data_IF_970272851854
#
_entry.id   IF_970272851854
#
_cell.length_a   1.000
_cell.length_b   1.000
_cell.length_c   1.000
_cell.angle_alpha   90.00
_cell.angle_beta   90.00
_cell.angle_gamma   90.00
#
_symmetry.space_group_name_H-M   'P 1'
#
loop_
_entity.id
_entity.type
_entity.pdbx_description
1 polymer ?
#
# COMPACT_ATOMS: atom_id res chain seq x y z
N UNK A 1 -33.58 15.17 -15.18
CA UNK A 1 -33.51 14.26 -15.14
C UNK A 1 -32.12 13.59 -14.43
N UNK A 2 -32.07 13.15 -13.22
CA UNK A 2 -30.82 12.35 -12.49
C UNK A 2 -30.70 11.62 -12.81
N UNK A 3 -29.53 11.58 -13.70
CA UNK A 3 -28.67 9.84 -13.64
C UNK A 3 -27.96 9.71 -12.48
N UNK A 4 -28.19 8.58 -11.95
CA UNK A 4 -27.60 8.02 -10.78
C UNK A 4 -26.44 7.32 -10.97
N UNK A 5 -24.77 7.37 -11.29
CA UNK A 5 -24.77 6.44 -11.99
C UNK A 5 -23.96 5.37 -10.31
N UNK A 6 -24.30 3.96 -10.86
CA UNK A 6 -24.13 2.98 -9.86
C UNK A 6 -22.44 2.96 -9.34
N UNK A 7 -22.12 3.41 -8.34
CA UNK A 7 -20.42 2.77 -8.05
C UNK A 7 -20.39 1.54 -7.90
N UNK A 8 -19.76 0.55 -9.21
CA UNK A 8 -19.58 -0.93 -8.74
C UNK A 8 -18.51 -0.87 -7.66
N UNK A 9 -18.85 -0.89 -6.28
CA UNK A 9 -18.16 -1.74 -5.15
C UNK A 9 -18.00 -2.85 -5.49
N UNK A 10 -16.49 -3.38 -5.51
CA UNK A 10 -16.26 -4.79 -5.37
C UNK A 10 -17.05 -5.19 -4.31
N UNK A 11 -17.75 -6.52 -3.99
CA UNK A 11 -18.29 -6.89 -2.86
C UNK A 11 -17.62 -7.91 -1.74
N UNK A 12 -16.79 -7.90 -1.82
CA UNK A 12 -15.47 -9.09 -1.34
C UNK A 12 -14.78 -8.99 -0.55
N UNK A 13 -13.92 -7.64 -0.02
CA UNK A 13 -12.79 -7.22 0.74
C UNK A 13 -13.56 -6.89 2.08
N UNK A 14 -14.54 -6.95 2.22
CA UNK A 14 -15.17 -6.66 3.60
C UNK A 14 -15.84 -7.29 4.34
N UNK A 15 -14.75 -8.44 4.21
CA UNK A 15 -14.95 -9.91 5.21
C UNK A 15 -13.03 -9.75 6.06
N UNK A 16 -12.12 -9.29 5.60
CA UNK A 16 -10.99 -9.01 5.58
C UNK A 16 -10.50 -8.28 6.75
N UNK A 17 -11.45 -6.64 6.33
CA UNK A 17 -11.21 -5.48 6.51
C UNK A 17 -11.81 -5.31 8.44
N UNK A 18 -12.64 -6.21 8.97
CA UNK A 18 -12.38 -5.82 10.44
C UNK A 18 -12.22 -6.20 11.48
N UNK A 19 -10.85 -7.44 10.67
CA UNK A 19 -10.29 -8.23 11.88
C UNK A 19 -9.05 -7.57 11.83
N UNK A 20 -8.11 -7.03 10.60
CA UNK A 20 -7.08 -6.41 10.45
C UNK A 20 -6.99 -5.10 11.36
N UNK A 21 -7.86 -4.26 11.42
CA UNK A 21 -7.79 -3.11 11.71
C UNK A 21 -8.67 -2.66 13.08
N UNK A 22 -9.30 -3.77 13.67
CA UNK A 22 -9.81 -3.25 15.28
C UNK A 22 -11.52 -3.77 15.20
N UNK A 23 -12.41 -4.46 14.56
CA UNK A 23 -13.74 -4.88 15.23
C UNK A 23 -13.20 -6.14 15.11
N UNK A 24 -14.25 -6.61 16.25
CA UNK A 24 -13.99 -8.30 16.66
C UNK A 24 -15.80 -8.12 15.78
N UNK A 25 -15.30 -9.54 14.96
CA UNK A 25 -16.58 -10.25 14.88
C UNK A 25 -16.24 -11.82 14.26
N UNK A 26 -16.65 -12.70 15.02
CA UNK A 26 -15.88 -14.42 15.24
C UNK A 26 -17.47 -14.89 13.82
N UNK A 27 -15.96 -15.10 12.84
CA UNK A 27 -16.91 -16.18 11.86
C UNK A 27 -17.04 -15.86 10.70
N UNK A 28 -16.13 -15.77 9.89
CA UNK A 28 -16.49 -16.89 8.25
C UNK A 28 -15.54 -17.20 7.60
N UNK A 29 -15.76 -18.43 6.98
CA UNK A 29 -14.89 -19.10 5.86
C UNK A 29 -12.67 -18.66 5.78
N UNK A 30 -12.61 -19.76 5.54
CA UNK A 30 -11.08 -19.35 5.40
C UNK A 30 -10.46 -18.26 4.75
N UNK A 31 -10.52 -17.59 5.12
CA UNK A 31 -9.82 -16.25 4.21
C UNK A 31 -8.56 -16.98 3.48
N UNK A 32 -8.72 -17.32 2.13
CA UNK A 32 -7.28 -17.87 1.85
C UNK A 32 -6.76 -16.11 1.00
N UNK A 33 -5.54 -16.03 1.68
CA UNK A 33 -5.10 -14.31 0.62
C UNK A 33 -5.00 -14.53 -0.74
N UNK A 34 -5.00 -13.67 -1.04
CA UNK A 34 -5.32 -13.49 -2.66
C UNK A 34 -3.42 -14.11 -2.89
N UNK A 35 -3.68 -14.43 -4.19
CA UNK A 35 -2.17 -15.19 -4.96
C UNK A 35 -1.67 -13.71 -5.63
N UNK A 36 -0.59 -12.98 -5.01
CA UNK A 36 -0.15 -11.96 -5.76
C UNK A 36 0.65 -12.28 -7.14
N UNK A 37 0.86 -11.45 -7.57
CA UNK A 37 1.61 -11.49 -8.96
C UNK A 37 2.83 -11.23 -8.26
N UNK A 38 4.06 -11.56 -8.69
CA UNK A 38 5.63 -11.25 -8.57
C UNK A 38 5.87 -9.79 -8.93
N UNK A 39 6.55 -9.38 -8.39
CA UNK A 39 6.99 -7.61 -8.22
C UNK A 39 7.71 -7.66 -9.88
N UNK A 40 7.33 -6.86 -10.76
CA UNK A 40 7.94 -6.22 -12.31
C UNK A 40 9.50 -5.88 -12.27
N UNK A 41 10.53 -6.70 -12.31
CA UNK A 41 11.78 -6.61 -12.43
C UNK A 41 12.23 -5.92 -13.72
N UNK A 42 11.67 -5.54 -14.52
CA UNK A 42 11.72 -5.08 -15.93
C UNK A 42 10.89 -3.94 -16.32
N UNK A 43 11.07 -3.13 -17.50
CA UNK A 43 10.10 -1.71 -17.68
C UNK A 43 8.78 -2.65 -18.57
N UNK A 44 8.95 -3.54 -19.63
CA UNK A 44 7.91 -4.21 -19.85
C UNK A 44 6.84 -4.56 -18.80
N UNK A 45 7.55 -5.67 -17.73
CA UNK A 45 6.44 -5.96 -16.61
C UNK A 45 5.84 -4.37 -15.97
N UNK A 46 6.82 -3.32 -15.15
CA UNK A 46 6.05 -2.07 -15.04
C UNK A 46 4.88 -2.30 -15.94
N UNK A 47 5.06 -1.87 -17.10
CA UNK A 47 3.91 -1.38 -17.81
C UNK A 47 3.17 -2.51 -18.22
N UNK A 48 3.05 -3.73 -18.11
CA UNK A 48 1.98 -4.95 -17.43
C UNK A 48 1.41 -4.89 -16.59
N UNK A 49 2.30 -4.56 -15.48
CA UNK A 49 1.41 -4.64 -14.35
C UNK A 49 0.91 -2.84 -13.54
N UNK A 50 1.41 -2.24 -14.38
CA UNK A 50 0.58 -0.88 -14.39
C UNK A 50 -0.47 -0.80 -15.17
N UNK A 51 -0.79 -1.40 -16.65
CA UNK A 51 -1.85 -1.12 -17.35
C UNK A 51 -3.51 -1.37 -17.14
N UNK A 52 -3.41 -2.42 -15.83
CA UNK A 52 -4.74 -2.23 -14.80
C UNK A 52 -5.05 -0.90 -14.10
N UNK A 53 -4.53 -0.27 -13.78
CA UNK A 53 -4.74 1.15 -12.96
C UNK A 53 -4.72 1.77 -14.19
N UNK A 54 -3.89 2.16 -15.40
CA UNK A 54 -4.57 3.18 -16.74
C UNK A 54 -5.88 2.65 -16.67
N UNK A 55 -6.66 1.76 -17.10
CA UNK A 55 -7.87 1.12 -17.40
C UNK A 55 -8.43 1.45 -16.77
N UNK A 56 -8.28 1.44 -15.09
CA UNK A 56 -9.07 1.86 -13.86
C UNK A 56 -8.88 3.78 -13.59
N UNK A 57 -8.26 4.43 -14.92
CA UNK A 57 -7.55 6.27 -14.20
C UNK A 57 -7.51 5.82 -12.97
N UNK A 58 -6.66 5.02 -12.30
CA UNK A 58 -5.94 5.41 -11.46
C UNK A 58 -4.30 4.86 -11.49
N UNK A 59 -3.88 5.61 -12.18
CA UNK A 59 -2.40 4.86 -12.32
C UNK A 59 -1.45 5.24 -11.23
N UNK A 60 -1.65 6.03 -10.45
CA UNK A 60 -0.60 6.78 -8.66
C UNK A 60 -1.04 5.77 -7.85
N UNK A 61 -2.06 5.16 -7.77
CA UNK A 61 -2.06 3.98 -6.75
C UNK A 61 -1.20 2.84 -7.04
N UNK A 62 -0.84 2.18 -8.57
CA UNK A 62 0.20 1.62 -8.47
C UNK A 62 1.50 2.04 -7.80
N UNK A 63 2.06 3.05 -8.23
CA UNK A 63 2.87 4.02 -7.89
C UNK A 63 3.09 4.22 -6.23
N UNK A 64 1.73 4.60 -5.54
CA UNK A 64 1.74 4.59 -4.04
C UNK A 64 1.68 3.10 -3.79
N UNK A 65 1.47 2.35 -4.31
CA UNK A 65 1.53 0.60 -3.58
C UNK A 65 2.86 0.30 -3.53
N UNK A 66 4.25 0.76 -4.74
CA UNK A 66 5.09 0.35 -4.97
C UNK A 66 6.13 1.39 -3.46
N UNK A 67 5.55 2.28 -3.62
CA UNK A 67 5.91 3.43 -2.25
C UNK A 67 6.08 3.02 -0.88
N UNK A 68 4.53 2.33 -0.75
CA UNK A 68 4.53 1.43 0.32
C UNK A 68 5.42 0.30 0.65
N UNK A 69 5.62 -0.99 -0.51
CA UNK A 69 6.32 -1.91 -0.29
C UNK A 69 7.63 -1.44 -0.33
N UNK A 70 8.86 -0.12 -0.86
CA UNK A 70 9.65 0.29 -0.48
C UNK A 70 9.86 0.53 0.88
N UNK A 71 8.44 1.24 1.48
CA UNK A 71 9.36 1.55 2.64
C UNK A 71 9.37 0.99 3.83
N UNK A 72 8.49 -0.25 3.39
CA UNK A 72 8.89 -1.92 4.73
C UNK A 72 9.65 -2.43 4.23
N UNK A 73 10.92 -1.97 3.13
CA UNK A 73 11.90 -2.37 2.71
C UNK A 73 12.05 -3.74 1.94
N UNK A 74 10.58 -4.28 1.21
CA UNK A 74 10.25 -5.35 1.01
C UNK A 74 10.42 -5.58 -0.95
N UNK A 75 10.55 -3.97 -1.02
CA UNK A 75 10.83 -4.35 -2.73
C UNK A 75 11.73 -4.38 -3.44
N UNK A 76 12.08 -4.96 -4.40
CA UNK A 76 13.12 -5.78 -5.05
C UNK A 76 14.02 -4.76 -5.83
N UNK A 77 15.38 -4.36 -5.63
CA UNK A 77 16.00 -4.04 -6.19
C UNK A 77 15.46 -3.65 -7.56
N UNK A 78 15.88 -4.53 -8.11
CA UNK A 78 14.86 -5.03 -9.91
C UNK A 78 14.22 -4.09 -9.88
N UNK A 79 12.69 -4.46 -8.97
CA UNK A 79 11.74 -3.42 -9.52
C UNK A 79 12.03 -1.83 -9.25
N UNK A 80 13.12 -1.57 -8.24
CA UNK A 80 13.72 -0.34 -8.19
C UNK A 80 13.87 0.16 -9.71
N UNK A 81 14.64 -0.44 -10.09
CA UNK A 81 15.64 -0.15 -10.89
C UNK A 81 14.87 -0.24 -12.05
N UNK A 82 13.82 -0.89 -12.42
CA UNK A 82 12.36 -0.91 -13.49
C UNK A 82 11.98 0.10 -13.43
N UNK A 83 11.25 0.46 -12.35
CA UNK A 83 10.47 1.83 -11.43
C UNK A 83 11.70 2.73 -12.23
N UNK A 84 12.86 3.10 -12.02
CA UNK A 84 13.77 4.16 -12.26
C UNK A 84 13.93 4.38 -14.00
N UNK A 85 13.72 3.17 -14.99
CA UNK A 85 13.73 3.11 -16.29
C UNK A 85 12.56 3.76 -16.88
N UNK A 86 11.35 3.38 -16.01
CA UNK A 86 10.08 4.27 -16.57
C UNK A 86 9.73 5.41 -16.16
N UNK A 87 10.73 6.08 -15.15
CA UNK A 87 10.76 7.41 -14.46
C UNK A 87 11.68 8.21 -16.22
N UNK A 88 12.56 7.39 -16.42
CA UNK A 88 13.87 8.05 -17.41
C UNK A 88 12.95 8.32 -18.59
N UNK A 89 11.79 6.89 -19.16
CA UNK A 89 11.19 7.04 -20.48
C UNK A 89 9.92 8.03 -20.45
N UNK A 90 9.64 8.35 -19.74
CA UNK A 90 8.33 8.92 -18.72
C UNK A 90 8.13 9.98 -18.08
N UNK A 91 9.36 11.06 -18.50
CA UNK A 91 9.64 11.83 -17.63
C UNK A 91 8.31 13.31 -17.08
N UNK A 92 7.62 13.54 -18.16
CA UNK A 92 6.30 14.20 -18.14
C UNK A 92 5.39 13.74 -17.20
N UNK A 93 5.13 12.28 -16.72
CA UNK A 93 4.34 11.30 -15.85
C UNK A 93 5.01 12.46 -13.95
N UNK A 94 6.01 12.52 -13.97
CA UNK A 94 6.92 12.87 -12.97
C UNK A 94 7.55 14.42 -12.78
N UNK A 95 6.98 15.13 -13.61
CA UNK A 95 7.05 16.44 -14.05
C UNK A 95 7.51 17.29 -12.70
N UNK A 96 6.06 17.44 -12.18
CA UNK A 96 5.42 18.08 -11.04
C UNK A 96 6.91 17.96 -9.99
N UNK A 97 7.47 16.93 -9.67
CA UNK A 97 8.32 16.45 -8.39
C UNK A 97 9.99 16.10 -9.23
N UNK A 98 10.31 16.65 -10.36
CA UNK A 98 11.42 16.82 -10.24
C UNK A 98 12.08 14.82 -11.21
N UNK A 99 10.93 14.15 -11.64
CA UNK A 99 11.66 13.26 -12.38
C UNK A 99 10.76 12.06 -11.47
N UNK A 100 11.41 12.10 -9.67
CA UNK A 100 11.08 10.79 -9.18
C UNK A 100 10.20 10.44 -8.67
N UNK A 101 9.58 8.84 -8.67
CA UNK A 101 8.08 9.03 -9.12
C UNK A 101 8.18 8.48 -7.57
N UNK A 102 9.16 8.56 -6.52
CA UNK A 102 8.69 8.51 -4.82
C UNK A 102 8.25 9.62 -4.69
N UNK A 103 8.90 11.04 -5.06
CA UNK A 103 8.65 12.17 -4.43
C UNK A 103 7.52 12.31 -5.50
N UNK A 104 7.30 12.05 -6.15
CA UNK A 104 5.29 12.23 -7.25
C UNK A 104 4.57 11.84 -5.93
N UNK A 105 4.85 10.11 -5.45
CA UNK A 105 3.95 9.79 -4.76
C UNK A 105 3.61 10.58 -3.60
N UNK A 106 4.73 11.02 -2.55
CA UNK A 106 4.38 11.80 -1.56
C UNK A 106 3.76 13.23 -2.08
N UNK A 107 4.16 14.17 -2.97
CA UNK A 107 3.66 15.49 -3.36
C UNK A 107 2.36 15.53 -3.41
N UNK A 108 1.79 14.37 -5.18
CA UNK A 108 0.58 14.62 -5.28
C UNK A 108 -0.67 13.95 -4.33
N UNK A 109 -0.42 13.06 -3.56
CA UNK A 109 -0.82 12.63 -2.37
C UNK A 109 -1.29 13.64 -1.12
N UNK A 110 0.02 14.44 -1.11
CA UNK A 110 -0.13 14.95 0.04
C UNK A 110 0.24 14.50 1.21
N UNK A 111 0.80 13.31 1.14
CA UNK A 111 0.83 12.51 2.44
C UNK A 111 1.73 13.64 3.08
N UNK A 112 1.33 12.60 4.61
CA UNK A 112 2.14 13.57 6.22
C UNK A 112 3.16 12.94 6.37
N UNK A 113 3.78 14.02 6.55
CA UNK A 113 5.13 13.37 7.49
C UNK A 113 5.45 12.24 8.13
N UNK A 114 4.41 11.67 8.82
CA UNK A 114 4.23 10.57 9.61
C UNK A 114 3.94 9.48 8.90
N UNK A 115 3.98 9.35 7.33
CA UNK A 115 3.03 8.18 6.25
C UNK A 115 3.93 6.88 6.63
N UNK A 116 5.02 6.96 6.50
CA UNK A 116 6.13 5.96 6.61
C UNK A 116 6.05 5.37 7.96
N UNK A 117 5.65 6.00 9.39
CA UNK A 117 5.52 5.35 10.61
C UNK A 117 4.15 4.66 10.58
N UNK A 118 3.07 5.25 9.87
CA UNK A 118 1.62 4.39 9.43
C UNK A 118 2.03 3.17 8.58
N UNK A 119 2.38 2.91 7.66
CA UNK A 119 2.70 2.30 6.70
C UNK A 119 4.01 0.84 7.41
N UNK A 120 4.70 1.45 8.46
CA UNK A 120 5.19 0.20 9.42
C UNK A 120 4.57 -0.25 10.11
N UNK A 121 3.94 0.40 11.19
CA UNK A 121 3.10 0.29 12.29
C UNK A 121 2.33 -0.66 12.04
N UNK A 122 1.09 -0.30 10.34
CA UNK A 122 0.63 -1.29 10.45
C UNK A 122 1.11 -2.34 9.56
N UNK A 123 2.30 -2.26 8.68
CA UNK A 123 2.30 -3.88 8.11
C UNK A 123 3.30 -4.51 9.54
N UNK A 124 3.62 -4.13 10.52
CA UNK A 124 4.26 -4.59 11.58
C UNK A 124 3.36 -5.69 12.28
N UNK A 125 1.83 -5.22 12.96
CA UNK A 125 0.61 -5.17 13.70
C UNK A 125 0.45 -6.42 12.75
N UNK A 126 0.04 -6.39 11.30
CA UNK A 126 -1.05 -7.05 10.63
C UNK A 126 -0.37 -8.18 10.06
N UNK A 127 1.29 -8.37 9.77
CA UNK A 127 1.98 -9.32 9.46
C UNK A 127 2.27 -10.34 10.69
N UNK A 128 2.09 -9.92 11.69
CA UNK A 128 2.44 -10.64 13.17
C UNK A 128 0.72 -11.36 13.10
N UNK A 129 -0.37 -10.68 13.15
CA UNK A 129 -1.52 -11.45 12.94
C UNK A 129 -2.04 -12.38 11.93
N UNK A 130 -1.65 -11.92 10.75
CA UNK A 130 -1.32 -13.08 9.85
C UNK A 130 -0.51 -14.29 9.99
N UNK A 131 0.57 -14.51 10.59
CA UNK A 131 1.25 -15.65 11.00
C UNK A 131 0.55 -16.44 12.18
N UNK A 132 0.12 -15.56 13.03
CA UNK A 132 -0.59 -16.21 14.07
C UNK A 132 -1.71 -17.19 13.52
N UNK A 133 -2.59 -16.48 12.60
CA UNK A 133 -3.52 -17.05 12.04
C UNK A 133 -2.65 -18.27 10.50
N UNK A 134 -1.49 -18.54 10.43
CA UNK A 134 -0.84 -19.54 9.93
C UNK A 134 -0.46 -19.09 8.38
N UNK A 135 -0.94 -17.94 8.00
CA UNK A 135 -0.60 -17.48 6.72
C UNK A 135 0.89 -16.29 6.37
N UNK A 136 1.46 -16.16 5.27
CA UNK A 136 2.63 -15.05 5.49
C UNK A 136 1.91 -13.86 4.40
N UNK A 137 1.57 -12.81 5.18
CA UNK A 137 1.28 -11.47 4.31
C UNK A 137 2.21 -10.62 3.31
N UNK A 138 1.61 -11.35 2.26
CA UNK A 138 2.38 -10.76 0.86
C UNK A 138 2.70 -9.47 1.19
N UNK A 139 3.71 -8.48 0.83
CA UNK A 139 4.00 -7.43 0.73
C UNK A 139 3.25 -6.06 0.02
N UNK A 140 2.96 -6.61 -1.65
CA UNK A 140 1.81 -6.16 -2.35
C UNK A 140 0.79 -6.04 -1.66
N UNK A 141 0.05 -7.44 -1.18
CA UNK A 141 -1.43 -7.19 -0.91
C UNK A 141 -0.85 -6.23 0.49
N UNK A 142 -0.51 -6.20 1.29
CA UNK A 142 0.16 -5.68 2.31
C UNK A 142 -0.44 -4.19 1.85
N UNK A 143 0.25 -3.63 0.58
CA UNK A 143 0.44 -2.48 0.23
C UNK A 143 -1.33 -1.53 -0.04
N UNK A 144 -1.97 -2.81 -1.27
CA UNK A 144 -2.73 -2.27 -1.94
C UNK A 144 -3.85 -2.53 -0.74
N UNK A 145 -3.96 -2.95 0.47
CA UNK A 145 -4.60 -3.02 1.65
C UNK A 145 -4.78 -1.80 2.40
N UNK A 146 -3.77 -1.29 2.19
CA UNK A 146 -3.05 -0.24 2.75
C UNK A 146 -3.81 0.80 1.99
N UNK A 147 -3.54 0.84 0.81
CA UNK A 147 -4.50 2.25 -0.06
C UNK A 147 -6.19 2.20 -0.01
N UNK A 148 -6.49 1.02 0.09
CA UNK A 148 -7.95 1.22 -0.09
C UNK A 148 -8.17 1.92 1.43
N UNK A 149 -7.27 1.27 2.21
CA UNK A 149 -7.99 2.07 4.01
C UNK A 149 -7.76 3.69 4.21
N UNK A 150 -6.16 4.02 3.21
CA UNK A 150 -5.98 5.23 3.37
C UNK A 150 -6.85 6.41 2.76
N UNK A 151 -7.59 5.31 1.63
CA UNK A 151 -8.40 6.38 0.62
C UNK A 151 -10.49 6.56 0.51
N UNK A 152 -10.39 6.08 2.04
CA UNK A 152 -11.54 6.37 2.91
C UNK A 152 -11.51 7.81 3.21
N UNK A 153 -12.87 8.22 3.03
CA UNK A 153 -12.66 9.81 3.68
C UNK A 153 -13.10 10.33 5.00
N UNK A 154 -13.16 8.90 5.67
CA UNK A 154 -12.88 8.83 7.05
C UNK A 154 -11.94 8.03 7.75
N UNK A 155 -10.49 8.01 7.02
CA UNK A 155 -9.38 7.40 7.10
C UNK A 155 -8.56 7.79 8.08
N UNK A 156 -8.49 6.76 9.27
CA UNK A 156 -7.51 7.10 10.26
C UNK A 156 -6.31 6.15 10.35
N UNK A 157 -5.55 6.17 9.36
CA UNK A 157 -4.83 5.34 9.07
C UNK A 157 -2.88 6.00 9.66
N UNK A 158 -3.09 6.92 9.57
CA UNK A 158 -2.03 8.26 9.31
C UNK A 158 -2.58 9.19 10.46
N UNK A 159 -3.43 9.29 11.77
CA UNK A 159 -3.83 9.74 12.72
C UNK A 159 -3.57 9.47 13.64
N UNK A 160 -2.92 10.37 14.47
CA UNK A 160 -2.07 9.99 15.83
C UNK A 160 -1.84 11.30 16.44
N UNK A 161 -2.49 10.26 17.85
CA UNK A 161 -1.93 11.26 19.76
C UNK A 161 -0.55 11.05 19.49
N UNK A 162 -0.10 11.61 20.28
CA UNK A 162 1.24 11.86 20.81
C UNK A 162 1.75 10.52 21.41
N UNK A 163 0.87 9.63 22.16
CA UNK A 163 1.22 8.33 22.53
C UNK A 163 1.06 7.25 21.59
N UNK A 164 0.57 7.00 20.36
CA UNK A 164 0.09 6.08 19.67
C UNK A 164 1.32 6.43 18.58
N UNK A 165 1.88 7.88 18.42
CA UNK A 165 3.24 8.11 17.26
C UNK A 165 4.20 7.39 17.98
N UNK A 166 4.12 7.53 19.72
CA UNK A 166 5.45 7.08 20.15
C UNK A 166 5.13 5.55 20.57
N UNK A 167 4.04 4.75 20.58
CA UNK A 167 4.16 3.26 20.79
C UNK A 167 4.38 3.26 19.13
N UNK A 168 4.07 3.72 18.26
CA UNK A 168 4.71 3.12 17.03
C UNK A 168 5.89 2.98 16.58
N UNK A 169 6.54 4.30 16.58
CA UNK A 169 8.14 4.54 16.82
C UNK A 169 8.49 3.56 17.57
N UNK A 170 8.31 3.46 18.78
CA UNK A 170 8.71 2.43 19.55
C UNK A 170 9.07 0.71 19.21
N UNK A 171 7.88 0.41 18.47
CA UNK A 171 7.73 -0.94 17.90
C UNK A 171 8.61 -0.94 16.31
N UNK A 172 8.74 0.32 15.83
CA UNK A 172 9.49 0.01 14.30
C UNK A 172 10.87 0.00 14.81
N UNK A 173 11.06 0.85 16.44
CA UNK A 173 12.77 0.72 16.52
C UNK A 173 13.17 -1.11 17.01
N UNK A 174 12.20 -1.18 17.64
CA UNK A 174 12.42 -2.77 18.23
C UNK A 174 12.55 -3.73 17.41
N UNK A 175 11.91 -3.46 16.01
CA UNK A 175 12.14 -4.05 15.21
C UNK A 175 13.57 -4.15 14.20
N UNK A 176 13.73 -2.95 14.12
CA UNK A 176 14.94 -2.56 12.91
C UNK A 176 16.27 -2.95 14.11
N UNK A 177 16.31 -2.67 15.24
CA UNK A 177 17.43 -2.99 15.75
C UNK A 177 17.46 -4.33 16.27
N UNK A 178 16.40 -5.08 16.44
CA UNK A 178 16.55 -6.42 16.65
C UNK A 178 16.69 -7.09 15.29
N UNK A 179 17.37 -6.69 14.43
CA UNK A 179 17.29 -7.54 13.34
C UNK A 179 19.13 -7.81 13.27
#
# INVERSE_FOLDING_TARGET
MQATGDKHLLPKAMGLLNKIFGGGDKGSEKDIPPVMPPFPTSYDEVMRALAPYYHEQRPMDFFFEMFVVRTIEELPDATIQALGEFESKHPTFFEAFKGSWSKTVVGSLNLSDTIDVAIWDLWLKNSANARKDGWVYHPWHFASNFIENYSTDDSRVDVWTEETLAQARQRIAAHRFGR
#
